data_IF_282364762494
#
_entry.id   IF_282364762494
#
_cell.length_a   1.000
_cell.length_b   1.000
_cell.length_c   1.000
_cell.angle_alpha   90.00
_cell.angle_beta   90.00
_cell.angle_gamma   90.00
#
_symmetry.space_group_name_H-M   'P 1'
#
loop_
_entity.id
_entity.type
_entity.pdbx_description
1 polymer ?
#
# COMPACT_ATOMS: atom_id res chain seq x y z
N UNK A 1 -7.08 13.01 7.41
CA UNK A 1 -6.80 14.10 7.37
C UNK A 1 -6.40 14.54 5.97
N UNK A 2 -6.36 14.09 4.79
CA UNK A 2 -6.07 14.97 3.66
C UNK A 2 -6.86 15.76 2.92
N UNK A 3 -8.53 15.18 3.19
CA UNK A 3 -9.87 15.12 2.66
C UNK A 3 -9.77 16.87 3.23
N UNK A 4 -9.96 16.86 4.94
CA UNK A 4 -10.41 17.84 5.41
C UNK A 4 -9.48 19.15 5.23
N UNK A 5 -8.19 18.89 4.83
CA UNK A 5 -7.51 20.42 4.89
C UNK A 5 -6.98 20.49 3.51
N UNK A 6 -7.91 19.71 2.81
CA UNK A 6 -7.81 20.23 1.10
C UNK A 6 -8.20 21.84 1.13
N UNK A 7 -8.99 22.26 1.91
CA UNK A 7 -9.40 23.78 1.20
C UNK A 7 -8.92 25.05 1.86
N UNK A 8 -8.07 24.37 3.07
CA UNK A 8 -7.08 25.56 3.59
C UNK A 8 -6.23 26.17 2.97
N UNK A 9 -4.97 25.62 2.37
CA UNK A 9 -4.03 26.10 1.47
C UNK A 9 -3.98 25.09 0.44
N UNK A 10 -3.03 26.05 -1.01
CA UNK A 10 -2.33 24.67 -1.70
C UNK A 10 -1.80 24.23 -1.00
N UNK A 11 -0.68 24.63 -0.32
CA UNK A 11 0.80 23.98 0.29
C UNK A 11 0.22 22.95 0.96
N UNK A 12 -0.50 23.07 2.52
CA UNK A 12 -1.33 22.09 3.31
C UNK A 12 -2.23 20.82 2.04
N UNK A 13 -3.00 20.92 1.47
CA UNK A 13 -3.24 20.36 0.41
C UNK A 13 -2.32 19.45 -0.59
N UNK A 14 -1.61 19.83 -0.54
CA UNK A 14 -0.30 18.89 -1.39
C UNK A 14 0.13 18.20 -0.52
N UNK A 15 0.67 18.72 0.91
CA UNK A 15 1.45 18.04 1.55
C UNK A 15 0.54 16.50 2.36
N UNK A 16 -0.46 16.95 2.58
CA UNK A 16 -1.16 16.03 3.50
C UNK A 16 -1.37 14.87 1.89
N UNK A 17 -2.13 15.47 1.01
CA UNK A 17 -2.13 14.42 -0.07
C UNK A 17 -0.93 13.63 -0.47
N UNK A 18 0.24 13.64 -0.05
CA UNK A 18 1.29 12.88 0.09
C UNK A 18 1.35 12.01 1.30
N UNK A 19 1.38 12.82 2.53
CA UNK A 19 0.89 11.49 3.71
C UNK A 19 0.07 10.62 3.31
N UNK A 20 -1.19 10.93 2.63
CA UNK A 20 -1.82 10.12 2.25
C UNK A 20 -1.70 9.00 1.38
N UNK A 21 -1.21 9.26 0.27
CA UNK A 21 -0.54 8.39 -0.46
C UNK A 21 0.64 7.57 -0.05
N UNK A 22 1.64 8.35 0.91
CA UNK A 22 2.86 7.58 1.70
C UNK A 22 2.18 6.47 2.68
N UNK A 23 1.31 6.80 3.17
CA UNK A 23 0.73 6.16 4.56
C UNK A 23 0.06 4.41 3.89
N UNK A 24 -0.51 4.90 2.04
CA UNK A 24 -0.58 3.75 1.27
C UNK A 24 0.18 2.67 1.27
N UNK A 25 1.49 3.24 1.02
CA UNK A 25 2.61 2.39 1.31
C UNK A 25 3.31 1.83 2.25
N UNK A 26 3.21 2.42 3.53
CA UNK A 26 3.57 2.13 4.28
C UNK A 26 2.82 1.35 4.72
N UNK A 27 1.33 1.21 4.53
CA UNK A 27 0.07 -0.20 5.30
C UNK A 27 0.45 -1.22 4.10
N UNK A 28 0.97 -1.41 2.94
CA UNK A 28 1.11 -2.08 2.03
C UNK A 28 2.74 -3.16 2.27
N UNK A 29 3.74 -2.28 2.87
CA UNK A 29 4.90 -2.75 3.45
C UNK A 29 4.68 -3.11 4.43
N UNK A 30 4.23 -3.10 5.40
CA UNK A 30 3.84 -3.43 6.69
C UNK A 30 2.85 -5.21 6.40
N UNK A 31 1.73 -4.93 5.87
CA UNK A 31 1.20 -6.04 5.74
C UNK A 31 2.45 -7.24 5.00
N UNK A 32 3.23 -6.91 3.98
CA UNK A 32 4.19 -7.34 3.40
C UNK A 32 5.00 -8.47 4.81
N UNK A 33 5.63 -7.34 5.72
CA UNK A 33 6.24 -7.89 6.89
C UNK A 33 4.80 -8.85 7.55
N UNK A 34 3.97 -8.21 8.11
CA UNK A 34 3.15 -9.38 8.52
C UNK A 34 2.98 -10.85 8.25
N UNK A 35 2.72 -10.65 6.84
CA UNK A 35 2.65 -11.99 5.65
C UNK A 35 4.02 -13.54 5.75
N UNK A 36 5.16 -12.93 6.32
CA UNK A 36 6.40 -13.10 6.01
C UNK A 36 6.51 -14.00 7.12
N UNK A 37 6.13 -13.63 8.12
CA UNK A 37 6.12 -14.08 9.69
C UNK A 37 4.73 -14.94 10.06
N UNK A 38 3.70 -14.46 9.62
CA UNK A 38 2.34 -15.54 10.48
C UNK A 38 1.65 -16.41 8.87
N UNK A 39 2.14 -15.96 7.93
CA UNK A 39 1.43 -17.00 7.27
C UNK A 39 1.94 -17.67 6.23
N UNK A 40 2.84 -16.97 5.99
CA UNK A 40 4.21 -17.74 4.51
C UNK A 40 5.44 -17.84 5.55
N UNK A 41 6.01 -18.39 6.61
CA UNK A 41 7.28 -19.26 6.69
C UNK A 41 7.93 -19.98 6.13
N UNK A 42 8.67 -18.92 5.18
CA UNK A 42 9.78 -19.40 4.17
C UNK A 42 9.42 -18.80 3.04
N UNK A 43 8.92 -18.14 2.84
CA UNK A 43 8.94 -17.17 1.51
C UNK A 43 10.38 -16.02 1.88
N UNK A 44 10.93 -16.47 0.73
CA UNK A 44 11.77 -15.28 0.77
C UNK A 44 11.75 -13.59 -0.27
N UNK A 45 10.78 -13.21 -0.05
CA UNK A 45 10.36 -12.35 -0.86
C UNK A 45 10.84 -11.14 0.06
N UNK A 46 10.96 -11.29 1.54
CA UNK A 46 11.86 -10.11 2.61
C UNK A 46 13.36 -10.79 2.56
N UNK A 47 14.12 -11.72 1.75
CA UNK A 47 15.51 -12.03 1.93
C UNK A 47 16.00 -10.45 1.73
N UNK A 48 16.86 -10.12 2.36
CA UNK A 48 17.41 -8.52 2.36
C UNK A 48 18.14 -8.33 1.18
N UNK A 49 18.67 -9.46 0.67
CA UNK A 49 19.51 -9.15 -1.17
C UNK A 49 18.47 -8.87 -2.14
N UNK A 50 17.12 -9.04 -1.63
CA UNK A 50 15.89 -9.00 -2.77
C UNK A 50 15.42 -7.33 -2.41
N UNK A 51 14.95 -7.32 -1.18
CA UNK A 51 14.62 -5.97 -0.96
C UNK A 51 15.82 -4.84 -1.25
N UNK A 52 16.88 -5.30 -0.92
CA UNK A 52 18.12 -3.83 -1.09
C UNK A 52 18.26 -3.92 -2.29
N UNK A 53 18.44 -4.84 -2.88
CA UNK A 53 18.64 -4.85 -4.69
C UNK A 53 17.52 -3.77 -5.26
N UNK A 54 16.18 -4.33 -4.81
CA UNK A 54 15.11 -3.17 -5.04
C UNK A 54 15.11 -2.02 -4.74
N UNK A 55 15.11 -1.69 -3.48
CA UNK A 55 15.30 0.10 -3.21
C UNK A 55 16.82 0.17 -3.74
N UNK A 56 17.37 0.47 -4.00
CA UNK A 56 18.96 0.47 -4.18
C UNK A 56 18.93 0.53 -6.02
N UNK A 57 18.43 -0.54 -6.48
CA UNK A 57 17.81 0.01 -7.85
C UNK A 57 16.86 0.69 -8.25
N UNK A 58 16.32 1.03 -6.63
CA UNK A 58 14.88 2.26 -7.59
C UNK A 58 15.58 3.35 -7.09
N UNK A 59 16.11 3.94 -6.42
CA UNK A 59 16.55 5.31 -5.32
C UNK A 59 17.65 5.35 -6.11
N UNK A 60 18.80 4.51 -6.59
CA UNK A 60 19.70 5.29 -7.79
C UNK A 60 18.84 5.52 -9.29
N UNK A 61 17.64 4.63 -9.61
CA UNK A 61 16.99 5.51 -10.63
C UNK A 61 15.91 6.81 -10.13
N UNK A 62 16.29 7.53 -9.24
CA UNK A 62 15.97 8.53 -8.54
C UNK A 62 16.43 9.57 -8.50
N UNK A 63 17.94 9.30 -9.06
CA UNK A 63 18.96 10.27 -9.39
C UNK A 63 19.12 10.70 -10.76
N UNK A 64 18.37 9.53 -11.62
CA UNK A 64 18.71 9.58 -13.21
C UNK A 64 17.16 9.87 -14.09
N UNK A 65 16.38 10.17 -13.13
CA UNK A 65 14.90 10.91 -13.66
C UNK A 65 14.65 12.66 -13.26
N UNK A 66 15.65 13.35 -12.69
CA UNK A 66 15.65 14.67 -12.91
C UNK A 66 15.02 15.51 -13.72
N UNK A 67 15.01 15.05 -15.40
CA UNK A 67 14.28 15.41 -16.22
C UNK A 67 13.35 15.19 -16.82
N UNK A 68 12.44 14.46 -15.75
CA UNK A 68 10.78 13.88 -15.97
C UNK A 68 10.11 13.57 -15.06
N UNK A 69 9.43 14.94 -15.37
CA UNK A 69 8.08 15.48 -14.54
C UNK A 69 7.40 15.03 -12.58
N UNK A 70 6.47 15.48 -11.97
CA UNK A 70 5.98 15.08 -11.22
C UNK A 70 4.71 13.92 -11.10
N UNK A 71 4.98 12.78 -11.93
CA UNK A 71 4.14 12.15 -12.47
C UNK A 71 5.10 11.17 -12.14
N UNK A 72 6.69 11.05 -12.26
CA UNK A 72 7.38 9.23 -12.03
C UNK A 72 7.71 9.17 -10.30
N UNK A 73 7.39 10.17 -9.47
CA UNK A 73 7.43 10.24 -8.22
C UNK A 73 5.86 9.71 -7.84
N UNK A 74 4.85 10.43 -8.43
CA UNK A 74 3.55 9.55 -8.25
C UNK A 74 3.50 8.23 -8.35
N UNK A 75 3.70 8.02 -9.65
CA UNK A 75 3.50 6.33 -10.22
C UNK A 75 4.45 5.37 -9.10
N UNK A 76 5.74 6.29 -8.68
CA UNK A 76 6.35 5.57 -7.62
C UNK A 76 5.79 4.92 -6.42
N UNK A 77 5.41 6.32 -5.90
CA UNK A 77 4.17 5.48 -4.33
C UNK A 77 3.01 4.98 -4.47
N UNK A 78 2.45 5.23 -5.66
CA UNK A 78 1.39 4.09 -6.56
C UNK A 78 1.49 2.72 -6.87
N UNK A 79 2.60 2.66 -7.37
CA UNK A 79 2.82 1.20 -7.76
C UNK A 79 3.91 0.43 -6.75
N UNK A 80 4.62 1.17 -5.67
CA UNK A 80 5.37 0.43 -4.55
C UNK A 80 4.59 -0.68 -4.06
N UNK A 81 3.26 -0.56 -3.88
CA UNK A 81 2.40 -1.20 -2.88
C UNK A 81 1.71 -2.41 -3.36
N UNK A 82 1.63 -2.40 -5.10
CA UNK A 82 0.61 -2.84 -5.58
C UNK A 82 1.88 -4.27 -6.65
N UNK A 83 2.82 -3.27 -6.64
CA UNK A 83 4.29 -4.32 -6.58
C UNK A 83 4.51 -5.51 -5.28
N UNK A 84 4.90 -4.76 -4.01
CA UNK A 84 5.08 -5.72 -3.21
C UNK A 84 3.52 -6.51 -2.86
N UNK A 85 2.39 -6.50 -3.49
CA UNK A 85 1.33 -7.51 -2.99
C UNK A 85 1.31 -8.12 -4.10
N UNK A 86 1.98 -8.19 -5.79
CA UNK A 86 1.59 -9.06 -6.83
C UNK A 86 2.52 -10.10 -6.24
N UNK A 87 3.86 -10.30 -5.61
CA UNK A 87 4.47 -11.86 -5.66
C UNK A 87 4.06 -12.45 -4.67
N UNK A 88 3.42 -11.61 -3.77
CA UNK A 88 2.54 -12.42 -2.19
C UNK A 88 1.18 -12.73 -3.16
N UNK A 89 0.70 -12.38 -3.62
CA UNK A 89 -0.62 -13.01 -4.70
C UNK A 89 -0.12 -14.52 -5.11
N UNK A 90 0.86 -14.27 -6.23
CA UNK A 90 1.20 -15.29 -7.29
C UNK A 90 1.83 -16.56 -5.95
N UNK A 91 2.35 -16.33 -4.90
CA UNK A 91 2.62 -17.16 -4.17
C UNK A 91 1.86 -17.59 -2.87
N UNK A 92 0.23 -17.43 -2.49
CA UNK A 92 -0.35 -17.52 -2.21
C UNK A 92 -1.50 -18.10 -2.97
N UNK A 93 -1.47 -18.07 -3.99
CA UNK A 93 -2.15 -18.67 -5.35
C UNK A 93 -1.15 -19.81 -5.46
N UNK A 94 -0.60 -19.83 -5.29
CA UNK A 94 0.68 -21.15 -5.52
C UNK A 94 0.79 -22.34 -3.96
N UNK A 95 0.61 -21.56 -3.06
CA UNK A 95 0.66 -22.27 -1.74
C UNK A 95 -0.49 -22.51 -0.93
N UNK A 96 -0.29 -23.64 -1.00
CA UNK A 96 -1.86 -24.26 -0.36
C UNK A 96 -2.61 -23.97 0.45
N UNK A 97 -3.07 -22.78 0.34
CA UNK A 97 -4.11 -22.17 1.15
C UNK A 97 -5.12 -23.04 1.64
N UNK A 98 -5.82 -23.25 0.39
CA UNK A 98 -6.77 -24.23 0.34
C UNK A 98 -6.84 -25.71 1.23
N UNK A 99 -6.31 -26.01 1.53
CA UNK A 99 -5.55 -27.51 2.01
C UNK A 99 -5.69 -27.22 3.65
N UNK A 100 -5.59 -26.45 4.03
CA UNK A 100 -5.60 -25.53 5.70
C UNK A 100 -7.13 -25.30 5.97
N UNK A 101 -7.60 -24.41 5.52
CA UNK A 101 -9.02 -23.97 5.84
C UNK A 101 -9.72 -23.47 4.56
N UNK A 102 -11.16 -23.63 4.25
CA UNK A 102 -12.03 -23.40 3.07
C UNK A 102 -12.13 -21.90 3.63
N UNK A 103 -12.42 -21.33 4.63
CA UNK A 103 -12.99 -19.88 5.06
C UNK A 103 -11.75 -19.38 4.65
N UNK A 104 -10.89 -19.30 4.92
CA UNK A 104 -9.59 -18.39 5.03
C UNK A 104 -9.26 -18.18 3.16
N UNK A 105 -9.84 -19.12 2.00
CA UNK A 105 -9.75 -19.06 0.83
C UNK A 105 -10.62 -18.10 0.30
N UNK A 106 -12.07 -18.21 1.40
CA UNK A 106 -12.87 -16.82 0.57
C UNK A 106 -12.49 -16.07 1.52
N UNK A 107 -12.23 -15.46 2.24
CA UNK A 107 -11.52 -14.17 2.91
C UNK A 107 -10.39 -13.81 1.95
N UNK A 108 -9.62 -14.75 1.31
CA UNK A 108 -8.48 -14.16 0.27
C UNK A 108 -9.09 -13.77 -0.92
N UNK A 109 -10.25 -14.58 -1.65
CA UNK A 109 -10.61 -14.04 -2.60
C UNK A 109 -11.53 -12.89 -3.05
N UNK A 110 -12.56 -12.76 -1.82
CA UNK A 110 -12.98 -11.47 -1.77
C UNK A 110 -12.54 -10.49 -1.35
N UNK A 111 -11.42 -10.38 -0.70
CA UNK A 111 -10.38 -8.89 -0.88
C UNK A 111 -9.80 -9.10 -2.09
N UNK A 112 -9.36 -9.69 -2.83
CA UNK A 112 -9.70 -8.58 -4.09
C UNK A 112 -10.07 -8.48 -4.90
N UNK A 113 -11.98 -9.26 -4.81
CA UNK A 113 -13.00 -8.73 -5.43
C UNK A 113 -12.57 -7.43 -5.23
N UNK A 114 -13.17 -7.21 -3.91
CA UNK A 114 -13.34 -6.22 -3.22
C UNK A 114 -12.35 -4.63 -3.95
N UNK A 115 -10.58 -5.13 -3.78
CA UNK A 115 -9.92 -4.57 -4.37
C UNK A 115 -9.71 -4.15 -6.03
N UNK A 116 -10.70 -4.84 -6.69
CA UNK A 116 -10.90 -4.83 -7.95
C UNK A 116 -12.29 -3.58 -8.35
N UNK A 117 -12.75 -4.04 -7.48
CA UNK A 117 -14.03 -3.14 -7.58
C UNK A 117 -13.93 -1.44 -6.91
N UNK A 118 -12.77 -1.68 -6.25
CA UNK A 118 -11.92 -0.29 -5.53
C UNK A 118 -11.58 0.33 -6.59
N UNK A 119 -10.83 -0.19 -7.58
CA UNK A 119 -9.94 0.10 -8.30
C UNK A 119 -10.78 0.89 -9.59
N UNK A 120 -12.19 0.30 -9.65
CA UNK A 120 -12.97 0.21 -10.66
C UNK A 120 -13.36 1.89 -10.67
N UNK A 121 -14.03 1.72 -9.61
CA UNK A 121 -14.88 3.05 -8.71
C UNK A 121 -13.20 4.58 -8.82
N UNK A 122 -12.14 4.07 -8.53
CA UNK A 122 -11.07 4.96 -8.84
C UNK A 122 -10.82 5.43 -10.00
N UNK A 123 -10.91 4.67 -11.06
CA UNK A 123 -10.66 5.02 -12.24
C UNK A 123 -11.43 5.47 -13.31
N UNK A 124 -12.85 4.62 -13.19
CA UNK A 124 -13.72 4.80 -13.87
C UNK A 124 -14.63 6.15 -13.90
N UNK A 125 -13.87 6.76 -12.21
CA UNK A 125 -15.36 7.96 -12.06
C UNK A 125 -16.53 7.52 -12.09
N UNK A 126 -16.99 6.61 -11.86
CA UNK A 126 -18.32 6.44 -11.92
C UNK A 126 -19.58 6.12 -10.27
N UNK A 127 -20.08 6.82 -10.12
CA UNK A 127 -21.63 7.26 -11.49
C UNK A 127 -21.29 8.86 -11.76
N UNK A 128 -20.27 9.98 -10.54
CA UNK A 128 -20.55 11.15 -11.00
C UNK A 128 -20.05 11.48 -12.30
N UNK A 129 -19.61 10.67 -13.58
CA UNK A 129 -19.68 11.05 -14.66
C UNK A 129 -20.24 10.58 -15.71
N UNK A 130 -21.42 9.56 -15.03
CA UNK A 130 -22.06 9.75 -16.00
C UNK A 130 -23.95 10.23 -15.16
N UNK A 131 -23.96 11.00 -14.72
CA UNK A 131 -25.15 12.40 -13.67
C UNK A 131 -24.31 13.05 -12.80
N UNK A 132 -23.23 13.98 -13.70
CA UNK A 132 -22.75 15.04 -12.92
C UNK A 132 -23.90 16.18 -11.98
N UNK A 133 -23.59 16.20 -11.14
CA UNK A 133 -24.25 16.82 -9.85
C UNK A 133 -25.32 16.06 -9.11
N UNK A 134 -25.83 15.08 -9.66
CA UNK A 134 -26.15 14.34 -8.58
C UNK A 134 -25.45 13.49 -7.71
N UNK A 135 -24.28 13.21 -7.55
CA UNK A 135 -23.51 12.48 -6.44
C UNK A 135 -22.22 13.42 -6.20
N UNK A 136 -22.63 14.94 -5.99
CA UNK A 136 -20.93 15.73 -5.56
C UNK A 136 -21.13 16.03 -4.18
N UNK A 137 -22.00 14.97 -3.68
CA UNK A 137 -21.95 14.73 -1.91
C UNK A 137 -22.17 14.05 -1.26
N UNK A 138 -22.98 13.29 -2.00
CA UNK A 138 -22.65 11.46 -1.56
C UNK A 138 -22.82 10.53 -2.26
N UNK A 139 -21.70 9.83 -2.04
CA UNK A 139 -22.27 8.20 -3.86
C UNK A 139 -21.03 8.67 -4.93
N UNK A 140 -20.35 9.77 -4.60
CA UNK A 140 -18.98 9.13 -5.83
C UNK A 140 -18.44 8.77 -5.64
N UNK A 141 -17.22 8.32 -6.79
CA UNK A 141 -16.64 6.97 -6.96
C UNK A 141 -15.60 7.31 -6.03
N UNK A 142 -14.89 8.24 -5.06
CA UNK A 142 -13.73 8.53 -4.39
C UNK A 142 -14.38 7.89 -2.98
N UNK A 143 -15.87 8.11 -2.41
CA UNK A 143 -16.35 7.53 -1.39
C UNK A 143 -16.45 5.99 -1.35
N UNK A 144 -16.98 5.76 -2.51
CA UNK A 144 -17.29 4.12 -2.57
C UNK A 144 -15.70 3.53 -2.95
N UNK A 145 -14.64 4.20 -3.41
CA UNK A 145 -13.52 3.80 -3.40
C UNK A 145 -12.92 3.38 -2.16
N UNK A 146 -13.30 4.34 -1.02
CA UNK A 146 -12.92 4.46 0.90
C UNK A 146 -13.31 2.96 0.74
N UNK A 147 -14.84 2.79 0.63
CA UNK A 147 -16.15 1.85 1.37
C UNK A 147 -14.95 0.53 0.82
N UNK A 148 -14.78 0.82 -0.45
CA UNK A 148 -14.43 -1.14 -0.60
C UNK A 148 -12.64 -1.56 -0.32
N UNK A 149 -12.55 -0.60 -0.58
CA UNK A 149 -10.64 -0.47 0.30
C UNK A 149 -10.83 -0.50 2.01
N UNK A 150 -11.83 -0.31 2.35
CA UNK A 150 -12.04 -1.12 3.92
C UNK A 150 -12.56 -1.84 3.71
N UNK A 151 -13.56 -2.51 2.76
CA UNK A 151 -13.87 -3.90 3.01
C UNK A 151 -12.73 -4.98 2.44
N UNK A 152 -12.02 -4.42 1.67
CA UNK A 152 -10.48 -5.15 1.48
C UNK A 152 -9.75 -5.54 2.86
N UNK A 153 -9.57 -4.55 3.30
CA UNK A 153 -8.97 -4.81 4.44
C UNK A 153 -9.30 -5.43 6.02
N UNK A 154 -10.58 -5.14 5.97
CA UNK A 154 -11.13 -5.84 6.59
C UNK A 154 -11.27 -7.44 6.93
N UNK A 155 -11.24 -7.83 5.23
CA UNK A 155 -10.95 -9.40 5.02
C UNK A 155 -10.00 -9.60 5.29
N UNK A 156 -8.50 -8.59 4.84
CA UNK A 156 -7.24 -8.59 5.35
C UNK A 156 -7.31 -8.84 6.86
N UNK A 157 -7.64 -8.21 7.73
CA UNK A 157 -7.23 -8.66 8.93
C UNK A 157 -7.91 -10.27 9.60
N UNK A 158 -8.89 -10.87 8.80
CA UNK A 158 -8.98 -11.47 9.58
C UNK A 158 -8.14 -12.83 9.36
N UNK A 159 -7.76 -12.85 7.89
CA UNK A 159 -6.53 -13.98 7.59
C UNK A 159 -5.26 -13.89 8.21
N UNK A 160 -4.80 -12.07 9.12
CA UNK A 160 -3.64 -12.30 9.50
C UNK A 160 -3.50 -12.80 11.27
N UNK A 161 -5.15 -12.48 11.94
CA UNK A 161 -5.21 -13.16 12.77
C UNK A 161 -5.34 -14.31 12.87
N UNK A 162 -5.55 -14.94 11.93
CA UNK A 162 -5.97 -16.45 11.77
C UNK A 162 -4.36 -17.15 12.03
N UNK A 163 -3.71 -16.13 11.00
CA UNK A 163 -2.10 -16.59 10.80
C UNK A 163 -1.43 -16.08 12.15
N UNK A 164 -1.70 -14.82 12.86
CA UNK A 164 -1.00 -14.98 14.24
C UNK A 164 -1.47 -16.02 14.91
N UNK A 165 -2.69 -16.09 14.94
CA UNK A 165 -2.71 -17.62 15.73
C UNK A 165 -2.74 -18.75 15.87
N UNK A 166 -2.71 -18.80 14.55
CA UNK A 166 -1.29 -20.36 14.03
C UNK A 166 -0.09 -20.37 14.76
N UNK A 167 0.47 -18.81 14.27
CA UNK A 167 1.95 -18.43 14.52
C UNK A 167 2.20 -18.76 15.95
N UNK A 168 1.33 -18.32 17.39
CA UNK A 168 1.70 -18.50 18.39
C UNK A 168 1.03 -19.91 18.75
N UNK A 169 0.65 -20.89 18.02
CA UNK A 169 0.64 -22.27 18.22
C UNK A 169 2.10 -22.93 18.80
N UNK A 170 2.65 -22.68 17.21
CA UNK A 170 3.96 -23.09 16.36
C UNK A 170 4.48 -22.09 15.92
N UNK A 171 5.95 -21.62 16.98
CA UNK A 171 6.35 -20.32 16.59
C UNK A 171 7.63 -21.21 15.35
N UNK A 172 7.55 -21.05 14.09
CA UNK A 172 8.74 -21.24 13.00
C UNK A 172 10.29 -21.05 13.25
N UNK A 173 9.98 -18.91 13.24
CA UNK A 173 10.84 -18.16 13.53
C UNK A 173 10.56 -17.02 14.22
N UNK A 174 10.98 -17.12 15.53
CA UNK A 174 10.38 -15.41 16.00
C UNK A 174 11.14 -13.95 14.95
N UNK A 175 9.80 -13.39 14.77
CA UNK A 175 9.95 -11.85 14.32
C UNK A 175 11.61 -11.51 14.89
N UNK A 176 12.68 -10.94 14.51
CA UNK A 176 13.37 -9.68 14.49
C UNK A 176 13.16 -8.59 15.00
N UNK A 177 13.43 -7.72 15.75
CA UNK A 177 13.82 -6.53 15.82
C UNK A 177 13.93 -5.70 14.15
N UNK A 178 15.18 -5.73 14.09
CA UNK A 178 15.60 -5.79 12.92
C UNK A 178 14.81 -5.78 11.77
N UNK A 179 14.06 -7.00 11.47
CA UNK A 179 13.18 -7.55 10.70
C UNK A 179 12.12 -7.04 10.67
N UNK A 180 11.73 -6.02 11.61
CA UNK A 180 10.44 -5.73 11.68
C UNK A 180 10.39 -3.94 12.02
N UNK A 181 10.52 -4.00 13.33
CA UNK A 181 10.97 -2.02 13.47
C UNK A 181 12.14 -1.46 12.08
N UNK A 182 12.82 -2.19 12.42
CA UNK A 182 14.20 -1.69 11.82
C UNK A 182 13.78 -1.56 10.22
N UNK A 183 13.18 -2.45 9.36
CA UNK A 183 12.15 -2.24 7.80
C UNK A 183 11.36 -1.01 8.00
N UNK A 184 10.61 -0.75 9.13
CA UNK A 184 9.87 -0.28 8.93
C UNK A 184 9.97 1.92 9.76
N UNK A 185 11.18 1.17 10.76
CA UNK A 185 11.91 2.75 10.49
C UNK A 185 12.30 3.14 9.38
N UNK A 186 13.32 2.30 8.44
CA UNK A 186 14.00 2.69 7.43
C UNK A 186 13.31 3.12 6.37
N UNK A 187 11.78 2.35 6.23
CA UNK A 187 11.15 2.66 5.24
C UNK A 187 10.09 4.40 5.84
N UNK A 188 9.64 4.21 6.62
CA UNK A 188 9.44 6.07 7.72
C UNK A 188 10.39 6.74 6.88
N UNK A 189 11.66 6.63 7.44
CA UNK A 189 13.15 7.54 7.18
C UNK A 189 12.98 8.12 5.34
N UNK A 190 12.66 6.60 4.56
CA UNK A 190 13.10 7.08 2.78
C UNK A 190 11.72 8.19 2.37
N UNK A 191 10.52 7.99 3.37
CA UNK A 191 8.94 8.46 3.26
C UNK A 191 9.35 9.66 3.65
N UNK A 192 10.10 10.06 4.73
CA UNK A 192 10.14 11.31 4.80
C UNK A 192 11.39 12.08 3.89
N UNK A 193 11.96 11.74 3.77
CA UNK A 193 13.06 12.19 2.91
C UNK A 193 12.49 12.48 1.80
N UNK A 194 11.87 11.63 1.01
CA UNK A 194 11.10 11.60 -0.34
C UNK A 194 9.89 13.11 -0.01
N UNK A 195 9.12 13.12 0.79
CA UNK A 195 8.46 14.13 1.38
C UNK A 195 8.93 15.45 1.29
N UNK A 196 9.96 16.07 1.86
CA UNK A 196 10.76 16.92 1.98
C UNK A 196 11.65 17.27 0.95
N UNK A 197 11.94 16.58 0.59
CA UNK A 197 13.01 16.62 -0.98
C UNK A 197 12.03 17.16 -2.09
N UNK A 198 10.55 16.81 -1.87
CA UNK A 198 9.15 17.43 -2.63
C UNK A 198 8.91 18.67 -2.37
N UNK A 199 8.74 18.64 -0.66
CA UNK A 199 8.00 20.00 -0.41
C UNK A 199 9.14 20.94 -0.78
N UNK A 200 10.44 21.08 -0.72
CA UNK A 200 11.28 21.67 -0.68
C UNK A 200 11.35 22.47 -2.41
N UNK A 201 11.43 21.79 -3.37
CA UNK A 201 11.45 21.47 -4.97
C UNK A 201 9.98 22.39 -5.32
N UNK A 202 9.00 22.24 -4.51
CA UNK A 202 7.59 22.92 -4.91
C UNK A 202 7.54 24.18 -4.41
N UNK A 203 8.13 24.55 -3.52
CA UNK A 203 8.78 25.94 -3.15
C UNK A 203 9.36 26.87 -3.86
N UNK A 204 10.53 26.22 -4.53
CA UNK A 204 11.44 26.75 -5.76
C UNK A 204 10.42 27.03 -7.43
N UNK A 205 9.66 26.41 -7.56
CA UNK A 205 8.93 26.79 -8.52
C UNK A 205 7.71 27.44 -8.31
N UNK A 206 7.79 28.59 -7.45
CA UNK A 206 7.40 29.23 -7.32
C UNK A 206 7.92 30.56 -7.39
N UNK A 207 8.70 30.96 -7.26
CA UNK A 207 9.62 32.01 -7.45
C UNK A 207 10.10 32.49 -8.79
#
# INVERSE_FOLDING_TARGET
>A
TAHLFSCLSPRLRATFFYLDYASISYYGFASTVAYSYYLLPGLSLLDASAMSRYVQQRLGRQNAACCAYPFAVRTFVFAMPLSMACPIMLESLLFDLRTRNPTLFVYFYRRYCWLLVAAFFNVSKIPERIQPGLFDIVGHSHQLFHIFTFLSIYDQVHYVEDGLAEFLKAPLAAPTYLGTVGYMLLLTLCLVMVVKKFLSVADLCKQ
#
